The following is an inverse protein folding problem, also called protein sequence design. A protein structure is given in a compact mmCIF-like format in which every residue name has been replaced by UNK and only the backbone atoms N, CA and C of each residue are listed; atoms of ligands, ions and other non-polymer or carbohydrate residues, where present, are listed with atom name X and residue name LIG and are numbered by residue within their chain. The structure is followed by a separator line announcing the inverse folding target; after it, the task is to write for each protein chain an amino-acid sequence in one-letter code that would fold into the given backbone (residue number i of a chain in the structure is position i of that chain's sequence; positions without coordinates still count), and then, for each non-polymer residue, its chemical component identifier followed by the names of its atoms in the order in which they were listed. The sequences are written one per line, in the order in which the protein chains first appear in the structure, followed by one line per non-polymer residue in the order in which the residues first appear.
data_IF_125266835220
#
_entry.id   IF_125266835220
#
_cell.length_a   1.000
_cell.length_b   1.000
_cell.length_c   1.000
_cell.angle_alpha   90.00
_cell.angle_beta   90.00
_cell.angle_gamma   90.00
#
_symmetry.space_group_name_H-M   'P 1'
#
loop_
_entity.id
_entity.type
_entity.pdbx_description
1 polymer ?
#
# COMPACT_ATOMS: atom_id res chain seq x y z
N UNK A 1 -9.66 4.42 -1.95
CA UNK A 1 -8.77 4.57 -1.37
C UNK A 1 -8.15 6.34 -2.05
N UNK A 2 -8.38 7.16 -1.53
CA UNK A 2 -8.01 8.24 -2.46
C UNK A 2 -6.80 9.27 -2.24
N UNK A 3 -6.33 9.61 -3.15
CA UNK A 3 -5.19 10.53 -3.58
C UNK A 3 -3.88 9.91 -4.63
N UNK A 4 -2.72 10.58 -4.31
CA UNK A 4 -1.91 10.40 -5.59
C UNK A 4 -1.80 9.19 -5.99
N UNK A 5 -1.67 7.70 -5.50
CA UNK A 5 -2.05 6.51 -5.52
C UNK A 5 -3.34 5.72 -5.61
N UNK A 6 -4.27 6.67 -4.92
CA UNK A 6 -5.65 5.75 -5.04
C UNK A 6 -6.15 5.48 -6.21
N UNK A 7 -7.34 5.03 -6.29
CA UNK A 7 -8.57 4.47 -6.87
C UNK A 7 -9.00 5.35 -7.79
N UNK A 8 -9.06 5.15 -9.16
CA UNK A 8 -9.93 5.90 -9.95
C UNK A 8 -11.03 6.74 -9.91
N UNK A 9 -12.03 6.09 -9.38
CA UNK A 9 -13.42 6.49 -9.01
C UNK A 9 -13.52 7.17 -7.76
N UNK A 10 -12.61 7.14 -6.46
CA UNK A 10 -12.87 8.20 -5.47
C UNK A 10 -12.02 9.04 -6.04
N UNK A 11 -10.99 9.53 -6.76
CA UNK A 11 -10.10 10.67 -7.16
C UNK A 11 -11.17 11.49 -8.46
N UNK A 12 -11.78 10.69 -9.12
CA UNK A 12 -12.79 11.82 -10.26
C UNK A 12 -13.18 12.45 -9.02
N UNK A 13 -14.39 11.25 -8.23
CA UNK A 13 -15.56 11.93 -7.66
C UNK A 13 -15.75 12.76 -6.39
N UNK A 14 -14.40 12.70 -6.33
CA UNK A 14 -14.03 14.77 -5.40
C UNK A 14 -14.13 15.12 -5.73
N UNK A 15 -13.98 15.34 -7.23
CA UNK A 15 -14.39 16.95 -7.93
C UNK A 15 -16.04 17.40 -7.70
N UNK A 16 -17.01 16.06 -8.07
CA UNK A 16 -18.21 15.86 -8.32
C UNK A 16 -19.03 15.82 -7.16
N UNK A 17 -18.62 16.00 -5.87
CA UNK A 17 -19.09 15.57 -4.64
C UNK A 17 -20.08 17.08 -4.82
N UNK A 18 -21.06 17.12 -3.90
CA UNK A 18 -21.31 18.56 -3.27
C UNK A 18 -22.04 18.06 -1.45
N UNK A 19 -21.21 17.62 -0.85
CA UNK A 19 -21.14 17.11 0.73
C UNK A 19 -19.85 16.02 0.77
N UNK A 20 -18.76 16.38 1.72
CA UNK A 20 -17.54 16.02 1.82
C UNK A 20 -17.64 15.41 3.55
N UNK A 21 -17.76 14.44 3.92
CA UNK A 21 -17.59 14.03 5.22
C UNK A 21 -16.07 13.54 5.71
N UNK A 22 -14.80 14.14 6.20
CA UNK A 22 -13.70 14.11 6.39
C UNK A 22 -13.59 13.37 7.90
N UNK A 23 -12.81 12.26 7.96
CA UNK A 23 -13.21 11.96 9.82
C UNK A 23 -11.59 11.49 9.88
N UNK A 24 -11.05 12.30 10.72
CA UNK A 24 -9.50 12.14 11.11
C UNK A 24 -8.62 12.11 9.89
N UNK A 25 -8.74 13.01 9.79
CA UNK A 25 -7.94 13.92 8.29
C UNK A 25 -7.29 14.72 8.03
N UNK A 26 -5.39 14.30 7.66
CA UNK A 26 -5.20 15.61 8.14
C UNK A 26 -5.03 16.19 7.04
N UNK A 27 -5.27 16.33 5.20
CA UNK A 27 -5.91 16.48 4.40
C UNK A 27 -4.11 16.94 3.85
N UNK A 28 -3.32 15.40 3.93
CA UNK A 28 -1.87 15.68 3.14
C UNK A 28 -1.74 15.80 1.74
N UNK A 29 -0.61 16.78 1.32
CA UNK A 29 -0.63 16.60 -0.50
C UNK A 29 -0.35 15.47 -1.15
N UNK A 30 -0.19 14.08 -0.38
CA UNK A 30 -0.37 12.92 -1.29
C UNK A 30 -1.77 12.72 -0.99
N UNK A 31 -2.83 13.08 -0.70
CA UNK A 31 -4.06 12.80 -0.46
C UNK A 31 -5.00 13.81 -1.50
N UNK A 32 -4.56 15.11 -1.07
CA UNK A 32 -5.07 16.59 -1.95
C UNK A 32 -4.45 16.35 -3.35
N UNK A 33 -3.30 16.40 -3.19
CA UNK A 33 -2.65 17.54 -4.74
C UNK A 33 -2.65 18.62 -4.57
N UNK A 34 -3.86 19.18 -5.41
CA UNK A 34 -3.97 20.61 -5.52
C UNK A 34 -4.81 20.88 -4.24
N UNK A 35 -4.84 21.41 -3.29
CA UNK A 35 -5.82 21.73 -1.79
C UNK A 35 -6.75 22.48 -2.47
N UNK A 36 -6.64 23.39 -3.47
CA UNK A 36 -7.53 24.33 -4.24
C UNK A 36 -8.62 24.03 -5.06
N UNK A 37 -8.10 22.56 -5.36
CA UNK A 37 -9.20 22.18 -6.52
C UNK A 37 -9.85 20.65 -5.34
N UNK A 38 -9.70 20.40 -4.63
CA UNK A 38 -9.90 19.20 -3.75
C UNK A 38 -11.27 19.59 -2.92
N UNK A 39 -12.29 18.73 -3.46
CA UNK A 39 -13.75 18.80 -3.27
C UNK A 39 -14.64 20.06 -2.88
N UNK A 40 -13.95 20.88 -4.13
CA UNK A 40 -13.75 22.20 -5.15
C UNK A 40 -16.04 22.73 -4.93
N UNK A 41 -16.51 21.83 -5.12
CA UNK A 41 -17.72 22.21 -5.57
C UNK A 41 -18.97 21.59 -3.70
N UNK A 42 -17.74 20.66 -3.01
CA UNK A 42 -18.22 20.13 -1.81
C UNK A 42 -18.98 20.87 -0.65
N UNK A 43 -19.66 20.87 0.21
CA UNK A 43 -19.71 21.51 1.46
C UNK A 43 -18.76 20.32 2.52
N UNK A 44 -17.80 20.90 2.95
CA UNK A 44 -16.44 19.81 3.99
C UNK A 44 -17.02 20.23 5.52
N UNK A 45 -17.36 18.91 5.81
CA UNK A 45 -17.76 18.70 7.45
C UNK A 45 -16.35 18.11 7.88
N UNK A 46 -15.69 18.82 8.54
CA UNK A 46 -14.12 17.76 8.99
C UNK A 46 -14.21 17.74 10.54
N UNK A 47 -14.63 16.08 11.29
CA UNK A 47 -14.49 15.61 12.34
C UNK A 47 -13.30 15.28 12.86
N UNK A 48 -12.52 15.64 13.00
CA UNK A 48 -11.01 15.59 13.67
C UNK A 48 -10.52 15.60 15.64
N UNK A 49 -10.01 15.03 15.68
CA UNK A 49 -9.82 15.09 17.46
C UNK A 49 -8.73 16.31 17.79
N UNK A 50 -7.84 16.47 17.39
CA UNK A 50 -6.92 17.52 16.82
C UNK A 50 -7.30 18.98 16.62
N UNK A 51 -8.02 19.70 17.50
CA UNK A 51 -8.31 20.94 16.71
C UNK A 51 -7.87 21.90 15.65
N UNK A 52 -5.93 21.35 15.97
CA UNK A 52 -5.26 22.30 14.84
C UNK A 52 -5.37 21.91 13.79
N UNK A 53 -5.62 20.81 13.45
CA UNK A 53 -5.88 20.04 11.28
C UNK A 53 -6.83 20.23 11.11
N UNK A 54 -8.09 21.11 11.92
CA UNK A 54 -9.40 21.62 11.43
C UNK A 54 -9.34 23.34 10.84
N UNK A 55 -9.07 22.21 9.39
CA UNK A 55 -9.40 24.16 8.44
C UNK A 55 -7.90 24.60 7.73
N UNK A 56 -6.50 23.49 8.69
CA UNK A 56 -5.90 23.91 8.27
C UNK A 56 -5.19 23.74 6.08
N UNK A 57 -5.35 22.88 5.87
CA UNK A 57 -5.30 22.63 4.52
C UNK A 57 -6.13 23.08 3.56
N UNK A 58 -7.69 22.45 3.89
CA UNK A 58 -8.59 22.45 3.30
C UNK A 58 -9.53 23.20 4.30
N UNK A 59 -10.29 24.32 3.44
CA UNK A 59 -11.30 24.77 4.66
C UNK A 59 -12.79 23.97 4.96
N UNK A 60 -12.82 24.11 6.13
CA UNK A 60 -14.16 23.38 6.65
C UNK A 60 -15.16 24.45 6.86
N UNK A 61 -16.09 23.96 6.19
CA UNK A 61 -17.99 24.36 6.06
C UNK A 61 -18.48 24.51 7.80
N UNK A 62 -18.02 22.96 8.29
CA UNK A 62 -18.29 22.79 9.84
C UNK A 62 -17.50 21.92 10.61
N UNK A 63 -16.72 22.40 11.90
CA UNK A 63 -16.02 21.88 12.61
C UNK A 63 -16.53 20.72 13.51
N UNK A 64 -16.24 19.84 13.48
CA UNK A 64 -16.62 18.59 14.74
C UNK A 64 -15.57 18.46 15.44
N UNK A 65 -15.12 18.83 16.11
CA UNK A 65 -13.82 18.46 17.54
C UNK A 65 -14.01 17.30 18.25
N UNK A 66 -13.87 16.19 18.05
CA UNK A 66 -14.03 15.06 18.75
C UNK A 66 -13.39 14.06 18.64
N UNK A 67 -13.50 12.73 19.35
CA UNK A 67 -13.18 11.43 19.03
C UNK A 67 -14.66 10.88 18.03
N UNK A 68 -14.00 10.16 17.36
CA UNK A 68 -14.77 9.62 16.24
C UNK A 68 -15.72 8.62 16.48
N UNK A 69 -14.86 7.86 17.57
CA UNK A 69 -15.98 6.48 18.35
C UNK A 69 -17.17 7.13 19.03
N UNK A 70 -17.19 8.30 19.60
CA UNK A 70 -18.19 9.35 20.45
C UNK A 70 -19.11 9.65 19.40
N UNK A 71 -18.29 10.65 18.40
CA UNK A 71 -19.07 11.41 17.89
C UNK A 71 -20.10 10.86 16.31
N UNK A 72 -19.07 9.74 15.49
CA UNK A 72 -19.82 9.24 14.43
C UNK A 72 -21.13 8.82 15.20
N UNK A 73 -21.58 8.14 16.46
CA UNK A 73 -22.80 7.46 16.62
C UNK A 73 -23.82 8.61 16.70
N UNK A 74 -23.46 9.38 17.19
CA UNK A 74 -24.30 11.13 17.63
C UNK A 74 -25.00 11.00 16.28
N UNK A 75 -23.91 11.36 15.04
CA UNK A 75 -24.11 11.81 13.95
C UNK A 75 -25.30 10.72 13.38
N UNK A 76 -25.00 9.53 13.01
CA UNK A 76 -25.94 8.36 12.90
C UNK A 76 -27.46 8.32 13.20
N UNK A 77 -27.21 8.49 14.47
CA UNK A 77 -28.66 8.93 15.13
C UNK A 77 -29.56 9.98 14.54
N UNK A 78 -28.81 11.30 13.60
CA UNK A 78 -29.91 12.09 13.38
C UNK A 78 -29.75 11.86 11.78
N UNK A 79 -29.28 11.08 11.05
CA UNK A 79 -28.75 11.08 9.39
C UNK A 79 -30.23 9.98 9.48
N UNK A 80 -30.90 10.57 8.03
CA UNK A 80 -31.82 9.62 7.70
C UNK A 80 -31.08 8.65 6.76
N UNK A 81 -31.32 7.21 7.15
CA UNK A 81 -31.04 6.30 5.96
C UNK A 81 -31.83 7.18 4.42
N UNK A 82 -30.84 6.79 3.38
CA UNK A 82 -31.19 7.28 1.88
C UNK A 82 -30.02 6.27 1.25
N UNK A 83 -31.07 5.86 0.01
CA UNK A 83 -30.47 5.35 -0.96
C UNK A 83 -29.85 5.77 -2.34
N UNK A 84 -28.38 6.01 -2.43
CA UNK A 84 -27.77 6.94 -3.43
C UNK A 84 -27.28 5.91 -4.60
N UNK A 85 -28.18 5.20 -5.45
CA UNK A 85 -28.01 4.20 -6.17
C UNK A 85 -27.39 4.74 -7.38
N UNK A 86 -27.68 5.91 -7.96
CA UNK A 86 -27.05 6.11 -9.44
C UNK A 86 -25.62 6.77 -9.07
N UNK A 87 -25.46 7.30 -7.44
CA UNK A 87 -23.98 7.81 -7.15
C UNK A 87 -23.24 6.66 -7.34
N UNK A 88 -24.04 5.54 -6.72
CA UNK A 88 -23.01 4.06 -6.48
C UNK A 88 -22.62 3.18 -7.36
N UNK A 89 -23.71 3.79 -8.52
CA UNK A 89 -22.86 2.73 -9.96
C UNK A 89 -22.28 3.63 -10.93
N UNK A 90 -22.07 5.18 -10.40
CA UNK A 90 -20.95 5.77 -11.07
C UNK A 90 -19.36 5.56 -10.45
N UNK A 91 -19.83 5.08 -9.22
CA UNK A 91 -18.53 4.28 -8.66
C UNK A 91 -18.04 3.26 -9.54
N UNK A 92 -19.29 2.30 -9.20
CA UNK A 92 -18.56 0.84 -10.27
C UNK A 92 -18.62 1.19 -11.84
N UNK A 93 -18.73 1.99 -12.46
CA UNK A 93 -18.78 2.72 -13.73
C UNK A 93 -16.74 2.76 -13.55
N UNK A 94 -16.61 3.61 -13.02
CA UNK A 94 -14.93 4.32 -12.49
C UNK A 94 -14.22 2.43 -11.97
N UNK A 95 -14.51 2.15 -11.37
CA UNK A 95 -14.24 0.64 -10.98
C UNK A 95 -14.07 -0.34 -11.81
N UNK A 96 -14.90 -0.42 -13.76
CA UNK A 96 -14.56 -1.16 -14.60
C UNK A 96 -13.41 -0.98 -15.02
N UNK A 97 -13.81 0.31 -15.34
CA UNK A 97 -12.48 1.31 -16.11
C UNK A 97 -11.05 0.83 -15.50
N UNK A 98 -11.10 1.70 -13.82
CA UNK A 98 -9.77 1.22 -13.33
C UNK A 98 -9.24 -0.48 -13.62
N UNK A 99 -9.82 -1.35 -13.31
CA UNK A 99 -9.97 -2.77 -13.72
C UNK A 99 -9.24 -3.04 -15.41
N UNK A 100 -9.80 -2.67 -16.13
CA UNK A 100 -9.64 -3.47 -17.46
C UNK A 100 -8.12 -2.41 -17.72
N UNK A 101 -7.84 -1.04 -17.31
CA UNK A 101 -6.77 -0.35 -17.67
C UNK A 101 -5.68 -0.56 -16.73
N UNK A 102 -5.71 -1.04 -15.13
CA UNK A 102 -4.67 -1.06 -14.28
C UNK A 102 -4.59 -2.42 -13.70
N UNK A 103 -6.06 -3.43 -13.06
CA UNK A 103 -5.80 -4.20 -11.93
C UNK A 103 -5.85 -5.56 -13.04
N UNK A 104 -6.37 -5.95 -14.04
CA UNK A 104 -5.87 -6.95 -14.70
C UNK A 104 -4.36 -7.24 -15.07
N UNK A 105 -4.10 -5.90 -15.67
CA UNK A 105 -2.74 -6.19 -15.90
C UNK A 105 -1.99 -6.15 -15.16
N UNK A 106 -1.92 -5.70 -13.76
CA UNK A 106 -0.88 -5.62 -12.39
C UNK A 106 -1.13 -7.34 -11.76
N UNK A 107 -2.34 -7.65 -11.99
CA UNK A 107 -2.81 -9.27 -11.14
C UNK A 107 -2.92 -10.47 -11.98
N UNK A 108 -2.94 -10.18 -12.98
CA UNK A 108 -3.16 -11.32 -13.74
C UNK A 108 -2.52 -10.60 -15.47
N UNK A 109 -1.16 -10.75 -15.38
CA UNK A 109 -0.60 -10.67 -16.58
C UNK A 109 -0.50 -12.07 -16.93
N UNK A 110 -0.84 -12.07 -18.66
CA UNK A 110 -0.85 -12.64 -19.41
C UNK A 110 0.80 -13.55 -20.14
N UNK A 111 1.55 -12.62 -19.85
CA UNK A 111 3.09 -13.05 -19.99
C UNK A 111 4.28 -11.68 -19.16
N UNK A 112 5.35 -12.11 -19.56
CA UNK A 112 6.69 -11.59 -18.94
C UNK A 112 6.81 -11.85 -17.73
N UNK A 113 7.67 -11.63 -17.29
CA UNK A 113 8.16 -11.31 -15.89
C UNK A 113 6.80 -11.19 -14.20
N UNK A 114 6.82 -12.01 -13.77
CA UNK A 114 6.29 -11.74 -12.14
C UNK A 114 5.67 -10.19 -11.94
N UNK A 115 4.86 -9.95 -12.05
CA UNK A 115 4.45 -8.38 -11.28
C UNK A 115 3.91 -8.36 -9.86
N UNK A 116 4.33 -6.91 -9.09
CA UNK A 116 4.55 -7.16 -8.10
C UNK A 116 3.28 -7.39 -7.39
N UNK A 117 2.43 -6.70 -7.81
CA UNK A 117 0.72 -6.86 -7.66
C UNK A 117 0.19 -8.48 -7.79
N UNK A 118 0.98 -8.61 -8.63
CA UNK A 118 0.49 -10.47 -9.41
C UNK A 118 1.16 -11.21 -7.76
N UNK A 119 2.34 -10.97 -7.19
CA UNK A 119 2.87 -11.43 -5.79
C UNK A 119 2.08 -11.56 -5.23
N UNK A 120 1.88 -9.83 -4.87
CA UNK A 120 0.97 -9.57 -3.51
C UNK A 120 -0.29 -10.05 -3.33
N UNK A 121 -1.37 -10.36 -4.56
CA UNK A 121 -2.71 -10.86 -4.58
C UNK A 121 -2.53 -11.93 -4.50
N UNK A 122 -1.45 -13.04 -5.23
CA UNK A 122 -1.06 -14.62 -4.54
C UNK A 122 -0.83 -14.96 -3.19
N UNK A 123 0.23 -13.62 -2.53
CA UNK A 123 0.66 -14.25 -1.03
C UNK A 123 -1.19 -13.77 -0.16
N UNK A 124 -1.54 -12.90 -0.77
CA UNK A 124 -2.57 -12.33 0.25
C UNK A 124 -3.97 -13.50 0.26
N UNK A 125 -4.30 -14.30 -1.36
CA UNK A 125 -5.33 -15.54 -1.32
C UNK A 125 -4.71 -16.61 -0.66
N UNK A 126 -3.11 -17.05 -0.49
CA UNK A 126 -2.81 -17.61 0.06
C UNK A 126 -3.30 -17.82 1.82
N UNK A 127 -2.84 -16.42 2.12
CA UNK A 127 -3.62 -16.85 3.76
C UNK A 127 -5.00 -16.13 4.07
N UNK A 128 -5.93 -16.38 3.12
CA UNK A 128 -7.14 -16.15 3.32
C UNK A 128 -7.38 -14.41 3.22
N UNK A 129 -6.47 -13.88 3.23
CA UNK A 129 -6.85 -12.00 3.40
C UNK A 129 -6.58 -11.61 5.22
N UNK A 130 -6.24 -12.98 5.91
CA UNK A 130 -6.31 -12.86 7.40
C UNK A 130 -4.99 -12.34 7.95
N UNK A 131 -3.78 -12.56 7.17
CA UNK A 131 -2.58 -11.87 7.84
C UNK A 131 -2.65 -10.63 8.07
N UNK A 132 -1.31 -10.45 8.71
CA UNK A 132 -1.19 -9.28 9.14
C UNK A 132 -0.20 -8.68 8.44
N UNK A 133 -0.69 -7.72 7.65
CA UNK A 133 0.36 -7.04 6.34
C UNK A 133 1.50 -5.94 7.07
N UNK A 134 2.52 -6.34 6.67
CA UNK A 134 3.40 -5.10 7.10
C UNK A 134 4.32 -4.61 5.69
N UNK A 135 4.55 -3.23 6.09
CA UNK A 135 5.37 -3.00 4.38
C UNK A 135 6.46 -2.10 5.05
N UNK A 136 7.70 -2.25 4.04
CA UNK A 136 8.77 -1.45 3.79
C UNK A 136 7.71 -0.11 2.95
N UNK A 137 8.84 0.48 2.54
CA UNK A 137 8.29 2.12 1.76
C UNK A 137 9.32 2.16 0.29
N UNK A 138 8.22 2.40 -0.43
CA UNK A 138 8.17 1.66 -2.19
C UNK A 138 7.56 1.69 -2.91
N UNK A 139 7.95 1.10 -4.20
CA UNK A 139 6.59 0.33 -4.99
C UNK A 139 6.32 -0.52 -4.08
N UNK A 140 6.78 -1.73 -3.67
CA UNK A 140 6.14 -2.68 -3.10
C UNK A 140 4.87 -2.20 -1.80
N UNK A 141 5.25 -1.20 -0.91
CA UNK A 141 4.25 -0.23 -0.08
C UNK A 141 2.65 0.03 -1.23
N UNK A 142 2.79 0.52 -2.12
CA UNK A 142 1.94 0.78 -2.97
C UNK A 142 0.94 -0.20 -3.13
N UNK A 143 1.74 -1.24 -4.07
CA UNK A 143 1.30 -2.77 -4.26
C UNK A 143 0.34 -3.00 -3.17
N UNK A 144 1.11 -3.49 -2.18
CA UNK A 144 0.57 -4.18 -0.92
C UNK A 144 -0.47 -3.41 -0.41
N UNK A 145 -0.38 -1.94 -0.67
CA UNK A 145 -2.16 -1.27 0.26
C UNK A 145 -3.04 -1.71 -1.19
N UNK A 146 -2.67 -2.06 -2.44
CA UNK A 146 -3.42 -1.80 -3.19
C UNK A 146 -4.36 -3.01 -3.67
N UNK A 147 -3.69 -4.61 -3.24
CA UNK A 147 -4.45 -5.47 -3.91
C UNK A 147 -3.74 -6.93 -2.74
N UNK A 148 -3.80 -6.20 -1.51
CA UNK A 148 -3.66 -7.59 -0.20
C UNK A 148 -4.95 -7.10 0.56
N UNK A 149 -6.07 -7.75 0.72
CA UNK A 149 -7.15 -8.32 0.97
C UNK A 149 -6.81 -8.17 2.81
N UNK A 150 -7.98 -7.47 3.33
CA UNK A 150 -8.05 -7.32 5.14
C UNK A 150 -9.53 -8.17 5.29
N UNK A 151 -9.32 -8.99 6.44
CA UNK A 151 -10.91 -9.64 6.91
C UNK A 151 -11.11 -8.89 8.15
N UNK A 152 -9.87 -8.71 8.92
CA UNK A 152 -9.77 -7.77 9.74
C UNK A 152 -9.15 -6.46 10.44
N UNK A 153 -9.70 -5.70 11.01
CA UNK A 153 -9.13 -4.03 10.97
C UNK A 153 -7.77 -4.18 11.82
N UNK A 154 -7.00 -3.40 11.92
CA UNK A 154 -5.72 -3.62 12.52
C UNK A 154 -5.11 -4.22 12.27
N UNK A 155 -4.98 -5.02 10.56
CA UNK A 155 -4.11 -5.56 10.20
C UNK A 155 -3.18 -4.93 9.09
N UNK A 156 -2.74 -3.54 9.39
CA UNK A 156 -1.67 -3.25 8.22
C UNK A 156 -1.06 -2.54 8.85
N UNK A 157 0.23 -2.33 9.38
CA UNK A 157 1.41 -1.27 9.39
C UNK A 157 2.19 -1.56 8.58
N UNK A 158 2.53 0.14 8.24
CA UNK A 158 3.41 0.59 7.60
C UNK A 158 3.77 1.89 7.68
N UNK A 159 4.47 2.55 7.57
CA UNK A 159 4.91 3.83 7.37
C UNK A 159 4.41 4.97 6.64
N UNK A 160 3.23 5.23 6.95
CA UNK A 160 2.03 5.85 5.79
C UNK A 160 2.10 7.26 6.24
N UNK A 161 2.94 8.18 7.26
CA UNK A 161 3.19 9.24 7.82
C UNK A 161 4.83 9.73 6.99
N UNK A 162 5.81 9.56 7.46
CA UNK A 162 6.97 9.86 7.04
C UNK A 162 7.35 8.72 5.99
N UNK A 163 7.37 7.71 5.69
CA UNK A 163 7.55 6.87 4.65
C UNK A 163 8.98 6.73 4.73
N UNK A 164 9.26 5.98 6.07
CA UNK A 164 10.53 5.36 6.45
C UNK A 164 10.98 4.48 5.84
N UNK A 165 12.01 4.40 4.80
CA UNK A 165 12.78 3.03 4.04
C UNK A 165 13.51 2.34 5.05
N UNK A 166 13.52 0.84 5.46
CA UNK A 166 13.79 0.53 6.00
C UNK A 166 13.08 -0.11 7.37
N UNK A 167 11.79 0.65 7.43
CA UNK A 167 11.23 0.37 8.52
C UNK A 167 10.67 -1.34 8.90
N UNK A 168 10.26 -1.69 7.85
CA UNK A 168 9.13 -2.52 7.05
C UNK A 168 9.70 -4.29 8.04
N UNK A 169 11.18 -4.28 8.20
CA UNK A 169 11.73 -5.69 8.67
C UNK A 169 11.65 -5.37 10.49
N UNK A 170 12.44 -4.48 11.44
CA UNK A 170 11.44 -4.25 12.43
C UNK A 170 10.16 -3.83 12.72
N UNK A 171 9.32 -3.49 12.11
CA UNK A 171 7.93 -3.55 12.42
C UNK A 171 7.34 -4.80 11.87
N UNK A 172 7.75 -5.62 11.29
CA UNK A 172 6.99 -7.00 10.97
C UNK A 172 7.39 -7.88 12.31
N UNK A 173 9.02 -7.65 12.86
CA UNK A 173 9.39 -8.26 14.04
C UNK A 173 8.11 -7.71 15.48
N UNK A 174 7.69 -6.75 15.51
CA UNK A 174 7.01 -6.05 16.32
C UNK A 174 5.84 -6.54 16.17
N UNK A 175 5.43 -6.49 15.16
CA UNK A 175 4.02 -6.60 14.91
C UNK A 175 3.54 -8.35 15.16
N UNK A 176 4.67 -9.40 14.86
CA UNK A 176 4.30 -10.73 15.46
C UNK A 176 4.79 -11.11 17.11
N UNK A 177 5.53 -10.24 17.64
CA UNK A 177 5.58 -10.36 19.23
C UNK A 177 4.34 -9.75 19.42
N UNK A 178 3.43 -8.55 18.98
CA UNK A 178 2.35 -8.17 19.82
C UNK A 178 1.06 -8.83 19.27
N UNK A 179 1.23 -9.79 18.28
CA UNK A 179 0.21 -10.70 17.60
C UNK A 179 0.68 -12.14 17.78
N UNK A 180 1.34 -13.31 18.19
CA UNK A 180 1.84 -14.59 18.32
C UNK A 180 0.87 -15.13 17.38
N UNK A 181 -0.31 -14.98 17.65
CA UNK A 181 -1.16 -15.72 17.06
C UNK A 181 -1.70 -15.69 15.73
N UNK A 182 -1.00 -14.76 15.23
CA UNK A 182 -1.28 -14.32 13.87
C UNK A 182 -0.36 -14.76 12.87
N UNK A 183 -0.37 -14.94 11.53
CA UNK A 183 0.60 -14.31 10.31
C UNK A 183 0.68 -12.80 10.10
N UNK A 184 2.24 -12.80 10.00
CA UNK A 184 2.63 -11.55 9.75
C UNK A 184 3.52 -11.78 8.33
N UNK A 185 2.95 -11.15 7.38
CA UNK A 185 3.53 -11.09 5.61
C UNK A 185 4.19 -9.54 5.56
N UNK A 186 5.49 -9.61 5.79
CA UNK A 186 6.24 -8.47 5.51
C UNK A 186 6.49 -8.19 3.73
N UNK A 187 6.02 -7.13 3.25
CA UNK A 187 6.71 -6.41 1.68
C UNK A 187 7.68 -5.46 2.03
N UNK A 188 8.90 -6.38 1.42
CA UNK A 188 10.25 -5.16 1.22
C UNK A 188 10.43 -5.25 -0.18
N UNK A 189 11.25 -4.34 -0.50
CA UNK A 189 12.10 -4.39 -1.74
C UNK A 189 13.09 -4.29 -1.69
N UNK A 190 14.29 -4.73 -2.38
CA UNK A 190 15.50 -5.29 -2.08
C UNK A 190 16.48 -3.74 -1.26
N UNK A 191 16.40 -2.85 -1.77
CA UNK A 191 16.63 -1.35 -1.28
C UNK A 191 16.34 -0.97 0.13
N UNK A 192 14.94 -1.11 0.86
CA UNK A 192 14.54 -0.99 1.61
C UNK A 192 15.31 -2.43 2.92
N UNK A 193 14.95 -3.36 2.43
CA UNK A 193 15.26 -4.73 3.20
C UNK A 193 16.99 -4.29 3.49
N UNK A 194 17.74 -3.52 2.31
CA UNK A 194 19.04 -3.69 2.95
C UNK A 194 19.30 -2.70 3.91
N UNK A 195 18.37 -1.59 4.41
CA UNK A 195 18.57 -0.50 4.96
C UNK A 195 18.76 -1.03 7.00
N UNK A 196 17.85 -1.68 7.33
CA UNK A 196 17.62 -2.63 8.38
C UNK A 196 17.97 -4.11 8.12
N UNK A 197 18.77 -4.58 7.35
CA UNK A 197 18.83 -6.23 7.34
C UNK A 197 19.69 -7.03 8.29
N UNK A 198 20.28 -6.15 9.25
CA UNK A 198 20.99 -6.28 10.72
C UNK A 198 19.67 -7.03 11.33
N UNK A 199 18.48 -7.06 11.06
CA UNK A 199 17.25 -7.14 12.32
C UNK A 199 17.23 -8.22 11.81
N UNK A 200 17.91 -9.16 10.68
CA UNK A 200 17.61 -10.63 10.47
C UNK A 200 18.12 -11.05 11.60
N UNK A 201 19.28 -10.67 12.42
CA UNK A 201 19.94 -11.21 13.74
C UNK A 201 19.10 -11.05 14.67
N UNK A 202 18.18 -10.37 15.11
CA UNK A 202 17.18 -9.89 16.12
C UNK A 202 16.31 -11.16 15.30
N UNK A 203 15.58 -11.62 14.00
CA UNK A 203 14.59 -12.92 14.21
C UNK A 203 15.50 -13.99 14.51
N UNK A 204 16.88 -14.04 14.03
CA UNK A 204 17.03 -15.38 14.46
C UNK A 204 17.84 -15.64 16.31
N UNK A 205 17.76 -14.62 16.44
CA UNK A 205 18.16 -14.66 18.52
C UNK A 205 16.65 -14.88 19.18
N UNK A 206 15.75 -14.18 18.74
CA UNK A 206 14.01 -14.40 19.17
C UNK A 206 13.54 -15.38 18.60
N UNK A 207 13.88 -16.09 17.62
CA UNK A 207 13.17 -16.81 17.17
C UNK A 207 11.83 -16.36 16.91
N UNK A 208 11.47 -15.07 16.18
CA UNK A 208 10.22 -14.78 15.34
C UNK A 208 9.90 -15.08 14.25
N UNK A 209 8.67 -16.11 14.02
CA UNK A 209 8.23 -16.75 13.07
C UNK A 209 7.62 -15.26 12.19
N UNK A 210 8.38 -14.24 11.37
CA UNK A 210 7.96 -13.98 10.39
C UNK A 210 7.89 -13.98 9.13
N UNK A 211 7.06 -13.78 8.23
CA UNK A 211 7.18 -14.32 6.31
C UNK A 211 7.63 -13.14 5.60
N UNK A 212 8.86 -13.14 5.35
CA UNK A 212 9.59 -11.82 4.34
C UNK A 212 8.83 -12.39 2.85
N UNK A 213 8.68 -11.52 1.91
CA UNK A 213 7.89 -11.28 1.14
C UNK A 213 8.77 -10.15 0.01
N UNK A 214 10.06 -10.40 -0.34
CA UNK A 214 11.22 -9.76 -0.73
C UNK A 214 10.87 -9.51 -2.47
N UNK A 215 10.22 -8.33 -2.50
CA UNK A 215 9.68 -7.85 -4.29
C UNK A 215 11.08 -7.35 -4.72
N UNK A 216 12.26 -8.26 -5.63
CA UNK A 216 13.30 -7.65 -6.03
C UNK A 216 13.40 -7.47 -7.08
N UNK A 217 13.16 -6.32 -7.54
CA UNK A 217 13.57 -5.44 -9.11
C UNK A 217 14.79 -4.54 -9.36
N UNK A 218 15.90 -4.77 -8.09
CA UNK A 218 16.93 -4.40 -8.69
C UNK A 218 16.78 -2.99 -8.75
N UNK A 219 15.66 -2.05 -7.84
CA UNK A 219 16.20 -0.83 -8.41
C UNK A 219 15.27 -0.09 -7.34
N UNK A 220 15.88 1.15 -6.66
CA UNK A 220 15.18 2.23 -5.93
C UNK A 220 13.42 2.28 -6.81
N UNK A 221 12.58 1.68 -7.38
CA UNK A 221 11.83 1.55 -8.32
C UNK A 221 10.78 2.96 -8.14
N UNK A 222 10.74 3.22 -6.73
CA UNK A 222 9.84 4.44 -7.01
C UNK A 222 10.67 5.62 -7.57
N UNK A 223 11.62 6.31 -6.85
CA UNK A 223 12.93 6.80 -7.79
C UNK A 223 12.62 6.76 -8.99
N UNK A 224 13.15 5.47 -9.31
CA UNK A 224 13.43 4.89 -10.96
C UNK A 224 11.73 5.62 -11.82
N UNK A 225 10.65 5.17 -11.30
CA UNK A 225 9.36 6.02 -11.75
C UNK A 225 9.07 7.04 -11.78
N UNK A 226 9.67 7.86 -10.49
CA UNK A 226 9.81 9.36 -11.12
C UNK A 226 10.41 9.78 -11.98
N UNK A 227 11.80 9.11 -11.89
CA UNK A 227 12.37 9.44 -13.12
C UNK A 227 12.23 9.14 -14.55
N UNK A 228 11.47 8.39 -14.45
CA UNK A 228 10.98 8.27 -15.99
C UNK A 228 9.95 8.74 -16.53
N UNK A 229 8.76 9.16 -15.31
CA UNK A 229 7.59 10.07 -15.82
C UNK A 229 7.60 11.54 -15.76
N UNK A 230 8.49 11.97 -15.16
CA UNK A 230 8.69 13.38 -15.01
C UNK A 230 10.20 13.76 -15.22
N UNK A 231 11.11 13.12 -15.56
CA UNK A 231 12.75 13.89 -15.91
C UNK A 231 13.23 12.69 -17.13
N UNK A 232 12.41 12.73 -18.17
CA UNK A 232 12.84 12.30 -19.70
C UNK A 232 13.32 10.84 -19.57
N UNK A 233 13.21 9.87 -18.58
CA UNK A 233 13.62 8.63 -18.28
C UNK A 233 15.50 8.99 -18.12
N UNK A 234 16.30 10.32 -17.45
CA UNK A 234 17.30 10.41 -16.82
C UNK A 234 17.58 9.16 -15.74
N UNK A 235 17.89 8.37 -15.74
CA UNK A 235 17.90 7.65 -14.51
C UNK A 235 19.60 7.65 -14.12
N UNK A 236 19.23 7.76 -12.36
CA UNK A 236 20.39 8.14 -11.69
C UNK A 236 20.45 7.25 -10.78
N UNK A 237 21.39 6.89 -10.06
CA UNK A 237 21.74 6.05 -8.97
C UNK A 237 20.29 5.39 -8.43
N UNK A 238 19.75 4.81 -9.26
CA UNK A 238 18.47 4.13 -9.38
C UNK A 238 18.46 2.72 -9.05
N UNK A 239 19.98 2.18 -10.06
CA UNK A 239 20.30 0.80 -9.94
C UNK A 239 20.38 -0.13 -8.95
N UNK A 240 20.36 -1.54 -8.39
CA UNK A 240 21.06 -1.80 -7.30
C UNK A 240 21.82 -3.00 -7.68
N UNK A 241 23.16 -3.16 -7.73
CA UNK A 241 23.57 -4.40 -7.26
C UNK A 241 23.07 -5.18 -6.30
N UNK A 242 22.07 -6.21 -6.34
CA UNK A 242 21.96 -7.12 -4.71
C UNK A 242 22.77 -7.88 -4.34
N UNK A 243 23.61 -7.81 -2.94
CA UNK A 243 23.99 -9.28 -2.67
C UNK A 243 23.01 -10.47 -2.89
N UNK A 244 23.43 -11.78 -2.40
CA UNK A 244 22.92 -13.00 -2.49
C UNK A 244 22.22 -12.97 -1.16
N UNK A 245 20.64 -12.64 -1.33
CA UNK A 245 19.50 -12.82 0.25
C UNK A 245 19.54 -14.08 0.28
N UNK A 246 20.27 -15.21 -0.40
CA UNK A 246 19.79 -16.57 0.15
C UNK A 246 20.98 -16.95 0.84
N UNK A 247 22.00 -16.43 0.76
CA UNK A 247 23.63 -16.75 1.43
C UNK A 247 23.31 -15.90 2.87
N UNK A 248 22.61 -14.57 2.96
CA UNK A 248 22.53 -13.72 4.25
C UNK A 248 21.75 -14.55 4.79
N UNK A 249 19.52 -14.98 4.33
CA UNK A 249 18.74 -15.73 5.01
C UNK A 249 19.53 -16.95 5.24
N UNK A 250 20.22 -17.78 5.22
CA UNK A 250 21.06 -18.58 5.43
C UNK A 250 22.03 -18.57 6.70
N UNK A 251 22.56 -17.52 6.64
CA UNK A 251 23.57 -17.12 7.50
C UNK A 251 22.63 -16.79 8.83
N UNK A 252 21.68 -16.51 8.20
CA UNK A 252 20.46 -16.00 10.01
C UNK A 252 19.87 -17.11 10.31
N UNK A 253 20.45 -17.99 9.75
CA UNK A 253 19.09 -19.29 9.91
C UNK A 253 17.14 -19.42 9.43
N UNK A 254 17.54 -18.94 8.76
CA UNK A 254 16.22 -18.27 8.26
C UNK A 254 15.73 -19.04 6.33
N UNK A 255 14.45 -19.89 6.77
CA UNK A 255 14.03 -20.72 5.29
C UNK A 255 14.18 -19.47 3.90
N UNK A 256 14.68 -19.87 2.84
CA UNK A 256 14.88 -19.04 2.05
C UNK A 256 14.32 -20.00 0.69
N UNK A 257 13.81 -19.17 -0.54
CA UNK A 257 13.47 -19.75 -1.91
C UNK A 257 13.41 -18.41 -2.71
N UNK A 258 13.94 -18.51 -3.70
CA UNK A 258 14.27 -17.42 -4.80
C UNK A 258 13.11 -17.82 -5.74
N UNK A 259 11.98 -17.29 -6.31
CA UNK A 259 11.28 -17.40 -7.63
C UNK A 259 11.42 -16.27 -8.73
N UNK A 260 11.57 -16.83 -9.92
CA UNK A 260 11.95 -15.93 -10.88
C UNK A 260 10.94 -16.43 -11.72
N UNK A 261 10.05 -17.44 -11.82
CA UNK A 261 8.72 -17.76 -13.02
C UNK A 261 7.67 -18.05 -12.36
N UNK A 262 6.76 -17.35 -13.00
CA UNK A 262 5.14 -17.44 -12.59
C UNK A 262 4.37 -18.75 -12.28
N UNK A 263 5.20 -19.67 -13.06
CA UNK A 263 4.80 -21.19 -12.27
C UNK A 263 5.42 -21.96 -11.40
N UNK A 264 6.39 -21.18 -10.56
CA UNK A 264 6.95 -21.37 -9.26
C UNK A 264 5.85 -20.92 -7.80
N UNK A 265 5.50 -19.67 -8.40
CA UNK A 265 4.93 -18.36 -7.51
C UNK A 265 4.58 -19.63 -6.10
N UNK A 266 3.10 -19.81 -6.80
CA UNK A 266 2.40 -20.78 -6.23
C UNK A 266 2.89 -22.09 -4.96
N UNK A 267 4.13 -22.85 -5.33
CA UNK A 267 4.44 -23.51 -4.53
C UNK A 267 5.33 -23.15 -3.71
N UNK A 268 5.80 -22.19 -3.96
CA UNK A 268 6.76 -21.01 -3.05
C UNK A 268 6.17 -20.57 -2.05
N UNK A 269 5.09 -20.22 -2.30
CA UNK A 269 4.18 -19.74 -1.37
C UNK A 269 3.72 -20.49 -0.43
N UNK A 270 3.35 -21.79 -0.76
CA UNK A 270 2.96 -23.04 -0.38
C UNK A 270 3.51 -23.20 0.69
N UNK A 271 5.19 -23.95 -0.06
CA UNK A 271 6.54 -23.76 0.85
C UNK A 271 6.55 -22.51 2.34
N UNK A 272 6.53 -21.48 2.40
CA UNK A 272 7.01 -20.24 2.94
C UNK A 272 5.36 -20.51 3.96
N UNK A 273 4.29 -20.88 3.48
CA UNK A 273 3.11 -21.24 4.18
C UNK A 273 3.72 -22.02 5.65
N UNK A 274 4.08 -23.58 5.14
CA UNK A 274 4.00 -24.95 5.81
C UNK A 274 5.21 -24.65 6.72
N UNK A 275 6.51 -23.33 6.79
CA UNK A 275 7.73 -23.87 7.22
C UNK A 275 6.93 -22.78 8.79
N UNK A 276 7.44 -23.14 9.90
CA UNK A 276 6.79 -23.18 11.35
C UNK A 276 7.49 -21.20 11.65
N UNK A 277 9.11 -21.49 11.06
CA UNK A 277 9.80 -20.68 11.62
C UNK A 277 9.57 -19.05 10.58
N UNK A 278 10.87 -18.04 10.68
CA UNK A 278 11.10 -17.30 9.46
C UNK A 278 11.67 -17.65 8.36
N UNK A 279 10.67 -17.26 7.19
CA UNK A 279 11.03 -17.28 5.94
C UNK A 279 11.30 -16.07 5.02
N UNK A 280 12.09 -16.49 4.03
CA UNK A 280 12.14 -15.49 3.24
C UNK A 280 12.18 -15.73 1.51
N UNK A 281 10.93 -15.44 1.26
CA UNK A 281 10.24 -15.68 -0.22
C UNK A 281 11.43 -14.46 -1.04
N UNK A 282 12.47 -14.94 -1.65
CA UNK A 282 12.46 -13.79 -2.49
C UNK A 282 11.61 -13.73 -3.88
N UNK A 283 11.29 -12.85 -4.47
CA UNK A 283 10.23 -12.80 -5.59
C UNK A 283 10.78 -11.31 -6.77
N UNK A 284 11.55 -12.30 -7.78
CA UNK A 284 11.96 -11.47 -9.36
C UNK A 284 11.21 -10.95 -9.88
N UNK A 285 10.92 -9.41 -9.63
CA UNK A 285 9.79 -9.21 -10.30
C UNK A 285 10.38 -8.41 -11.56
N UNK A 286 9.54 -7.99 -12.18
CA UNK A 286 9.58 -6.54 -13.34
C UNK A 286 10.18 -5.66 -13.05
N UNK A 287 11.12 -5.16 -13.76
CA UNK A 287 12.26 -3.89 -12.87
C UNK A 287 11.12 -2.69 -13.70
N UNK A 288 10.29 -2.92 -14.84
CA UNK A 288 8.97 -1.61 -15.48
C UNK A 288 7.87 -1.42 -14.87
N UNK A 289 7.62 -1.86 -13.86
CA UNK A 289 6.44 -2.23 -13.43
C UNK A 289 5.74 -0.81 -12.71
N UNK A 290 5.39 0.41 -13.47
CA UNK A 290 4.90 1.69 -12.64
C UNK A 290 3.82 1.36 -11.50
N UNK A 291 3.54 1.77 -10.73
CA UNK A 291 2.30 2.22 -9.31
C UNK A 291 1.19 2.85 -10.52
N UNK A 292 0.37 2.33 -11.04
CA UNK A 292 -0.44 3.39 -11.29
C UNK A 292 -2.06 2.60 -10.40
N UNK A 293 -3.10 3.88 -10.51
CA UNK A 293 -3.24 4.38 -10.88
C UNK A 293 -2.48 5.83 -10.27
N UNK A 294 -1.88 6.78 -10.77
CA UNK A 294 -0.83 8.04 -10.43
C UNK A 294 -1.40 9.32 -10.29
N UNK A 295 -1.81 10.02 -9.05
CA UNK A 295 -1.64 11.97 -9.64
C UNK A 295 -0.51 11.88 -9.69
N UNK A 296 0.20 13.56 -10.92
CA UNK A 296 1.24 13.66 -11.06
C UNK A 296 1.43 15.47 -9.81
N UNK A 297 2.38 14.87 -9.13
CA UNK A 297 2.58 16.11 -7.67
C UNK A 297 2.20 17.22 -8.25
N UNK A 298 1.33 17.92 -7.27
CA UNK A 298 0.52 19.21 -7.15
C UNK A 298 -0.53 20.05 -7.81
N UNK A 299 -0.62 18.08 -9.11
CA UNK A 299 -2.08 18.27 -9.55
C UNK A 299 -3.16 18.27 -9.01
N UNK A 300 -4.46 18.53 -9.29
CA UNK A 300 -6.26 17.99 -9.22
C UNK A 300 -6.13 16.52 -9.19
N UNK A 301 -6.85 16.03 -7.85
CA UNK A 301 -6.40 14.97 -7.79
C UNK A 301 -7.76 13.77 -8.85
N UNK A 302 -8.51 14.87 -9.50
CA UNK A 302 -9.13 14.44 -10.84
C UNK A 302 -7.92 14.47 -12.35
N UNK A 303 -6.81 14.79 -12.16
CA UNK A 303 -6.11 14.50 -13.18
C UNK A 303 -5.18 13.01 -12.98
N UNK A 304 -5.99 12.30 -12.46
CA UNK A 304 -5.33 10.76 -12.14
C UNK A 304 -4.99 9.96 -13.50
N UNK A 305 -3.83 9.32 -13.68
CA UNK A 305 -2.93 9.07 -14.86
C UNK A 305 -3.41 7.25 -13.91
N UNK A 306 -3.98 6.13 -15.46
CA UNK A 306 -4.13 5.18 -15.64
C UNK A 306 -2.84 4.34 -16.27
N UNK A 307 -2.27 5.08 -17.04
CA UNK A 307 -0.80 4.92 -17.53
C UNK A 307 -0.04 5.52 -18.15
#
# INVERSE_FOLDING_TARGET
MLGMHGNYGPNIKNRDCDLLLAVGMRFDDRVTGNPGCFGANAKIIHLEIDPAEIGKIVPADVALVGDAKQTLPLLTRRIRARRHQAWIDEFRACDKIEYEKVIRRAVHPAEGRIRMGEAVAAVARAYDNDAVLVTDVGQQQMFAARYFGFRRSRSMVTSGGLGTMGFGLPAAIGAKLGAPDREVCLFAGDGGLQMTIQELGTIFQSQVAVKIVLLNNSFLGMVRQWQELFYDRRYSFTELANPDFGLIARGNGIAYRCVERRGELAEAIAEMQACQGAYLLEVRVESEDNVFPMVPAGAPVAAIRLE
#
